data_IF_940117471849
#
_entry.id   IF_940117471849
#
_cell.length_a   1.000
_cell.length_b   1.000
_cell.length_c   1.000
_cell.angle_alpha   90.00
_cell.angle_beta   90.00
_cell.angle_gamma   90.00
#
_symmetry.space_group_name_H-M   'P 1'
#
loop_
_entity.id
_entity.type
_entity.pdbx_description
1 polymer ?
#
# COMPACT_ATOMS: atom_id res chain seq x y z
N UNK A 1 9.26 -8.19 -7.35
CA UNK A 1 10.04 -9.25 -6.45
C UNK A 1 8.89 -9.10 -5.28
N UNK A 2 8.74 -8.05 -4.70
CA UNK A 2 8.43 -8.34 -2.96
C UNK A 2 6.97 -9.24 -2.79
N UNK A 3 6.36 -9.13 -3.22
CA UNK A 3 4.91 -10.21 -3.46
C UNK A 3 4.41 -10.76 -4.82
N UNK A 4 5.03 -11.54 -5.28
CA UNK A 4 4.49 -12.80 -6.14
C UNK A 4 3.41 -13.30 -6.30
N UNK A 5 3.08 -13.88 -4.77
CA UNK A 5 1.63 -14.64 -4.97
C UNK A 5 0.51 -13.49 -5.18
N UNK A 6 0.47 -12.43 -4.60
CA UNK A 6 -0.62 -11.50 -4.11
C UNK A 6 -0.42 -10.84 -6.08
N UNK A 7 0.49 -10.84 -6.92
CA UNK A 7 0.53 -10.12 -8.11
C UNK A 7 -0.52 -11.41 -9.14
N UNK A 8 0.32 -12.22 -8.49
CA UNK A 8 -0.77 -13.45 -9.96
C UNK A 8 -1.68 -13.67 -9.36
N UNK A 9 -2.01 -13.37 -7.86
CA UNK A 9 -3.73 -13.34 -7.40
C UNK A 9 -4.37 -12.24 -8.48
N UNK A 10 -3.98 -11.31 -7.99
CA UNK A 10 -4.71 -10.02 -8.64
C UNK A 10 -5.12 -9.68 -10.04
N UNK A 11 -3.57 -10.81 -10.89
CA UNK A 11 -4.26 -10.58 -12.11
C UNK A 11 -5.11 -12.00 -12.42
N UNK A 12 -5.22 -12.92 -12.20
CA UNK A 12 -6.14 -14.09 -12.33
C UNK A 12 -7.43 -13.96 -11.99
N UNK A 13 -7.99 -13.23 -10.87
CA UNK A 13 -9.27 -12.80 -10.47
C UNK A 13 -9.95 -11.88 -11.39
N UNK A 14 -9.63 -11.36 -12.08
CA UNK A 14 -9.91 -10.68 -13.22
C UNK A 14 -9.28 -8.93 -13.22
N UNK A 15 -8.32 -8.79 -14.43
CA UNK A 15 -7.32 -8.02 -14.30
C UNK A 15 -7.40 -7.11 -13.24
N UNK A 16 -7.15 -6.66 -12.15
CA UNK A 16 -6.96 -6.38 -11.23
C UNK A 16 -5.54 -4.63 -11.46
N UNK A 17 -5.87 -4.07 -11.93
CA UNK A 17 -4.80 -2.88 -13.15
C UNK A 17 -4.56 -2.04 -11.58
N UNK A 18 -2.88 -2.27 -11.48
CA UNK A 18 -2.54 -1.07 -10.73
C UNK A 18 -3.10 0.58 -10.55
N UNK A 19 -3.99 1.00 -11.95
CA UNK A 19 -4.79 2.42 -12.02
C UNK A 19 -5.65 2.38 -11.62
N UNK A 20 -6.41 1.38 -11.30
CA UNK A 20 -7.10 1.52 -10.49
C UNK A 20 -7.48 2.10 -9.28
N UNK A 21 -6.69 2.00 -8.30
CA UNK A 21 -6.35 1.90 -6.94
C UNK A 21 -5.23 3.26 -6.68
N UNK A 22 -3.88 2.87 -7.29
CA UNK A 22 -2.71 3.39 -6.99
C UNK A 22 -3.37 5.14 -7.07
N UNK A 23 -3.90 5.43 -8.23
CA UNK A 23 -3.83 6.97 -8.62
C UNK A 23 -4.28 7.93 -7.48
N UNK A 24 -5.07 6.71 -6.38
CA UNK A 24 -5.45 7.65 -5.07
C UNK A 24 -4.43 7.46 -3.86
N UNK A 25 -3.74 6.35 -3.91
CA UNK A 25 -3.02 6.86 -3.08
C UNK A 25 -1.40 7.48 -3.49
N UNK A 26 -1.03 7.53 -4.61
CA UNK A 26 0.11 8.54 -5.22
C UNK A 26 0.02 9.57 -5.60
N UNK A 27 -1.45 10.41 -5.63
CA UNK A 27 -1.68 11.66 -6.19
C UNK A 27 -1.66 12.21 -4.75
N UNK A 28 -2.02 12.01 -3.50
CA UNK A 28 -2.54 12.42 -2.65
C UNK A 28 -2.14 11.60 -1.34
N UNK A 29 -0.59 11.38 -1.93
CA UNK A 29 0.54 10.86 -1.04
C UNK A 29 -0.23 10.37 0.07
N UNK A 30 -1.16 9.22 -0.10
CA UNK A 30 -2.60 8.40 0.78
C UNK A 30 -3.11 9.14 2.22
N UNK A 31 -3.42 10.98 1.71
CA UNK A 31 -4.19 11.81 2.52
C UNK A 31 -5.50 10.95 3.03
N UNK A 32 -6.36 11.11 1.47
CA UNK A 32 -7.62 10.35 1.88
C UNK A 32 -7.25 8.81 2.03
N UNK A 33 -6.86 8.06 2.22
CA UNK A 33 -6.53 6.90 2.41
C UNK A 33 -6.37 6.47 4.08
N UNK A 34 -5.82 6.88 4.61
CA UNK A 34 -5.16 6.55 5.88
C UNK A 34 -5.59 7.77 6.97
N UNK A 35 -5.49 6.96 8.51
CA UNK A 35 -6.09 7.94 9.23
C UNK A 35 -4.93 8.43 10.13
N UNK A 36 -5.22 10.01 10.35
CA UNK A 36 -3.97 10.83 10.86
C UNK A 36 -2.66 10.57 11.15
N UNK A 37 -2.80 9.69 12.19
CA UNK A 37 -2.03 9.46 12.88
C UNK A 37 -0.74 8.53 11.87
N UNK A 38 -1.05 7.91 10.88
CA UNK A 38 -0.89 6.98 9.86
C UNK A 38 0.03 7.63 9.09
N UNK A 39 -0.58 8.62 8.66
CA UNK A 39 -0.38 9.98 7.81
C UNK A 39 0.61 10.28 7.97
N UNK A 40 0.70 11.46 9.26
CA UNK A 40 1.50 12.02 9.30
C UNK A 40 3.41 11.42 9.62
N UNK A 41 3.00 10.58 10.81
CA UNK A 41 3.73 9.38 10.90
C UNK A 41 4.87 8.49 9.52
N UNK A 42 4.33 8.63 8.12
CA UNK A 42 4.47 8.29 7.42
C UNK A 42 5.16 9.59 6.20
N UNK A 43 4.17 10.78 6.76
CA UNK A 43 5.16 12.08 5.83
C UNK A 43 6.06 12.40 6.58
N UNK A 44 6.34 12.03 7.73
CA UNK A 44 7.87 12.32 8.41
C UNK A 44 8.71 11.80 8.10
N UNK A 45 8.79 10.47 7.06
CA UNK A 45 9.53 10.08 6.56
C UNK A 45 9.68 10.16 5.43
N UNK A 46 8.54 10.69 4.55
CA UNK A 46 8.55 11.53 3.21
C UNK A 46 9.65 12.62 2.85
N UNK A 47 9.26 13.76 4.07
CA UNK A 47 9.52 14.80 4.23
C UNK A 47 11.11 14.71 4.08
N UNK A 48 11.78 13.35 4.29
CA UNK A 48 13.37 13.18 4.59
C UNK A 48 14.34 12.69 3.59
N UNK A 49 12.50 11.44 2.93
CA UNK A 49 13.33 10.19 1.93
C UNK A 49 12.72 10.43 0.43
N UNK A 50 11.88 11.55 0.09
CA UNK A 50 10.80 11.52 -0.72
C UNK A 50 10.17 10.89 -1.19
N UNK A 51 9.85 10.39 -2.54
CA UNK A 51 8.79 9.73 -3.16
C UNK A 51 9.08 8.31 -3.05
N UNK A 52 10.11 7.69 -2.76
CA UNK A 52 10.55 6.21 -2.27
C UNK A 52 9.74 5.98 -1.37
N UNK A 53 9.63 6.60 0.09
CA UNK A 53 8.17 6.45 1.19
C UNK A 53 7.21 5.95 0.33
N UNK A 54 6.75 6.52 -0.35
CA UNK A 54 5.43 6.15 -0.54
C UNK A 54 5.16 4.94 -1.41
N UNK A 55 6.16 4.79 -2.40
CA UNK A 55 5.80 3.50 -3.12
C UNK A 55 6.62 2.65 -2.17
N UNK A 56 7.27 2.19 -0.61
CA UNK A 56 7.63 1.43 -0.34
C UNK A 56 6.50 1.18 1.34
N UNK A 57 5.40 2.07 1.09
CA UNK A 57 4.54 2.26 2.11
C UNK A 57 2.94 1.28 1.59
N UNK A 58 2.82 1.71 -0.14
CA UNK A 58 1.79 0.92 -0.74
C UNK A 58 2.69 -0.26 -0.88
N UNK A 59 3.81 -0.92 -0.51
CA UNK A 59 3.49 -2.52 -0.99
C UNK A 59 3.78 -2.77 0.66
N UNK A 60 4.40 -1.91 1.50
CA UNK A 60 4.09 -2.46 3.53
C UNK A 60 2.55 -2.82 3.57
N UNK A 61 1.33 -1.75 2.99
CA UNK A 61 0.31 -1.74 3.70
C UNK A 61 -0.24 -3.34 2.58
N UNK A 62 -0.09 -3.75 1.18
CA UNK A 62 -0.07 -4.92 0.33
C UNK A 62 0.17 -5.74 1.07
N UNK A 63 1.39 -5.85 1.80
CA UNK A 63 2.02 -7.05 2.63
C UNK A 63 1.54 -7.03 4.19
N UNK A 64 1.16 -6.33 4.52
CA UNK A 64 0.10 -6.48 5.63
C UNK A 64 -1.05 -7.14 5.47
N UNK A 65 -1.72 -6.62 4.47
CA UNK A 65 -3.25 -7.21 3.42
C UNK A 65 -2.85 -8.54 3.10
N UNK A 66 -1.92 -9.13 2.85
CA UNK A 66 -1.79 -10.34 1.80
C UNK A 66 -2.25 -11.66 1.80
N UNK A 67 -2.92 -11.66 3.28
CA UNK A 67 -3.37 -13.04 3.46
C UNK A 67 -4.67 -12.77 3.37
N UNK A 68 -5.69 -11.32 3.54
CA UNK A 68 -7.09 -11.00 3.16
C UNK A 68 -7.08 -11.20 1.97
N UNK A 69 -6.13 -10.59 0.84
CA UNK A 69 -6.08 -10.13 -0.10
C UNK A 69 -6.12 -11.13 -0.92
N UNK A 70 -5.67 -12.83 -1.12
CA UNK A 70 -4.94 -13.60 -1.70
C UNK A 70 -6.85 -14.68 -1.30
N UNK A 71 -7.42 -14.20 -0.50
CA UNK A 71 -8.70 -14.89 -0.42
C UNK A 71 -10.23 -14.12 -1.14
N UNK A 72 -9.77 -12.79 -1.32
CA UNK A 72 -10.97 -12.15 -1.95
C UNK A 72 -11.17 -11.98 -3.49
N UNK A 73 -12.37 -12.32 -3.85
CA UNK A 73 -12.67 -12.16 -5.83
C UNK A 73 -12.42 -10.34 -6.14
N UNK A 74 -11.99 -10.32 -6.98
CA UNK A 74 -12.06 -9.48 -8.18
C UNK A 74 -12.89 -7.67 -7.14
N UNK A 75 -14.55 -8.04 -6.96
CA UNK A 75 -14.75 -6.55 -6.61
C UNK A 75 -14.35 -6.55 -5.08
N UNK A 76 -14.29 -7.40 -4.60
CA UNK A 76 -13.60 -6.98 -2.61
C UNK A 76 -12.25 -6.47 -2.93
N UNK A 77 -11.24 -7.37 -3.89
CA UNK A 77 -10.22 -6.96 -3.99
C UNK A 77 -9.75 -4.86 -4.28
N UNK A 78 -10.80 -4.92 -5.43
CA UNK A 78 -10.97 -3.42 -5.69
C UNK A 78 -11.54 -2.66 -4.94
N UNK A 79 -12.29 -3.02 -3.85
CA UNK A 79 -13.03 -2.15 -2.58
C UNK A 79 -11.70 -2.18 -1.53
N UNK A 80 -10.83 -3.25 -1.47
CA UNK A 80 -9.88 -3.17 0.10
C UNK A 80 -9.02 -2.30 -0.49
N UNK A 81 -8.38 -2.44 -1.73
CA UNK A 81 -7.41 -1.21 -2.22
C UNK A 81 -7.70 0.00 -2.39
N UNK A 82 -9.25 0.23 -2.79
CA UNK A 82 -9.52 1.59 -3.18
C UNK A 82 -9.31 2.49 -1.61
N UNK A 83 -9.67 3.97 -1.89
CA UNK A 83 -8.68 5.22 -1.10
C UNK A 83 -9.63 4.94 0.43
N UNK A 84 -10.57 4.43 0.38
CA UNK A 84 -11.78 4.33 1.44
C UNK A 84 -11.52 3.04 2.42
N UNK A 85 -11.10 2.32 2.13
CA UNK A 85 -10.86 0.61 2.52
C UNK A 85 -9.55 0.52 2.96
N UNK A 86 -8.93 1.13 2.10
CA UNK A 86 -7.25 0.77 2.31
C UNK A 86 -6.78 0.50 3.95
N UNK A 87 -7.38 1.72 4.92
CA UNK A 87 -6.73 1.62 6.66
C UNK A 87 -7.35 0.03 6.97
N UNK A 88 -7.78 -0.25 6.48
CA UNK A 88 -8.20 -1.71 7.04
C UNK A 88 -7.14 -2.79 6.87
N UNK A 89 -6.21 -2.48 5.98
CA UNK A 89 -5.17 -3.37 5.68
C UNK A 89 -3.68 -3.31 6.59
N UNK A 90 -4.00 -1.50 7.37
CA UNK A 90 -2.88 -1.47 7.85
C UNK A 90 -2.10 -2.17 8.83
N UNK A 91 -0.56 -1.92 8.79
CA UNK A 91 -0.23 -2.76 10.20
C UNK A 91 -0.71 -1.96 11.63
N UNK A 92 -0.61 -2.63 12.56
CA UNK A 92 -1.69 -2.27 13.93
C UNK A 92 -1.15 -0.38 13.96
N UNK A 93 0.32 -0.39 14.37
CA UNK A 93 0.90 1.03 14.58
C UNK A 93 1.31 2.09 13.36
N UNK A 94 1.55 3.52 13.44
CA UNK A 94 1.81 3.84 12.48
C UNK A 94 3.73 3.82 12.52
N UNK A 95 4.27 3.36 13.14
CA UNK A 95 5.55 3.14 13.60
C UNK A 95 6.05 1.57 13.07
N UNK A 96 4.86 0.27 13.33
CA UNK A 96 4.68 -0.89 12.11
C UNK A 96 4.78 -0.55 10.74
N UNK A 97 3.67 0.77 10.55
CA UNK A 97 4.15 0.69 8.85
C UNK A 97 5.24 1.33 8.20
N UNK A 98 6.05 2.10 9.36
CA UNK A 98 7.29 3.38 8.85
C UNK A 98 8.02 2.09 8.85
N UNK A 99 8.37 1.05 9.97
CA UNK A 99 9.31 0.39 10.01
C UNK A 99 9.47 -0.68 8.97
N UNK A 100 8.39 -1.05 8.37
CA UNK A 100 8.32 -2.25 7.55
C UNK A 100 8.62 -1.66 6.27
N UNK A 101 7.63 -0.52 5.64
CA UNK A 101 8.15 0.39 4.70
C UNK A 101 9.95 0.78 4.48
N UNK A 102 10.57 0.72 5.80
CA UNK A 102 11.49 1.35 5.78
C UNK A 102 12.78 -0.18 5.12
N UNK A 103 12.20 -1.32 5.33
CA UNK A 103 12.50 -2.77 4.77
C UNK A 103 12.63 -3.28 3.36
N UNK A 104 11.50 -2.43 2.74
CA UNK A 104 11.33 -2.45 1.82
C UNK A 104 12.77 -1.68 0.25
N UNK A 105 13.21 -2.87 0.03
CA UNK A 105 14.42 -2.63 -1.33
C UNK A 105 13.26 -2.05 -2.46
N UNK A 106 13.62 -0.64 -2.72
CA UNK A 106 13.50 -0.28 -3.58
C UNK A 106 14.27 0.70 -4.65
N UNK A 107 14.68 0.70 -5.67
CA UNK A 107 15.86 1.19 -7.15
C UNK A 107 15.96 2.88 -6.02
N UNK A 108 17.33 2.60 -6.07
CA UNK A 108 17.64 4.70 -6.00
C UNK A 108 17.57 5.83 -6.97
N UNK A 109 17.40 4.95 -7.96
CA UNK A 109 16.27 5.75 -9.56
C UNK A 109 15.01 6.55 -9.03
N UNK A 110 14.37 6.43 -8.11
CA UNK A 110 12.90 6.43 -7.66
C UNK A 110 12.96 7.76 -6.71
#
# INVERSE_FOLDING_TARGET
DELPALAAHLVAEGPVFPAMYVTHWFNTLFAYCLPFGHLVRLWDVFMLEGFKTIFRAGLSIMRAGQAQLLSMPFEELAEALGAKSLHLLLPASPDALVKDSCSVAVSARL
#
